data_IF_675425450514
#
_entry.id   IF_675425450514
#
_cell.length_a   1.000
_cell.length_b   1.000
_cell.length_c   1.000
_cell.angle_alpha   90.00
_cell.angle_beta   90.00
_cell.angle_gamma   90.00
#
_symmetry.space_group_name_H-M   'P 1'
#
loop_
_entity.id
_entity.type
_entity.pdbx_description
1 polymer ?
#
# COMPACT_ATOMS: atom_id res chain seq x y z
N UNK A 1 -2.05 -1.74 -22.06
CA UNK A 1 -1.47 -3.10 -21.32
C UNK A 1 -2.12 -3.33 -19.92
N UNK A 2 -2.73 -2.45 -18.85
CA UNK A 2 -3.46 -2.86 -17.88
C UNK A 2 -4.86 -4.27 -18.43
N UNK A 3 -5.32 -3.24 -18.91
CA UNK A 3 -7.19 -3.81 -19.23
C UNK A 3 -6.60 -4.91 -20.28
N UNK A 4 -5.87 -5.26 -20.71
CA UNK A 4 -5.44 -6.74 -21.50
C UNK A 4 -5.03 -7.72 -20.52
N UNK A 5 -4.51 -7.62 -19.30
CA UNK A 5 -3.70 -8.32 -18.26
C UNK A 5 -5.19 -8.05 -17.30
N UNK A 6 -6.06 -7.61 -17.24
CA UNK A 6 -7.23 -7.92 -16.11
C UNK A 6 -8.01 -8.79 -17.32
N UNK A 7 -7.99 -8.61 -18.55
CA UNK A 7 -9.12 -10.09 -19.34
C UNK A 7 -8.14 -11.04 -19.17
N UNK A 8 -7.12 -10.94 -19.51
CA UNK A 8 -6.48 -12.44 -19.47
C UNK A 8 -6.51 -13.31 -17.95
N UNK A 9 -7.09 -12.37 -17.06
CA UNK A 9 -6.70 -12.85 -15.43
C UNK A 9 -8.41 -13.49 -15.66
N UNK A 10 -9.51 -12.72 -15.74
CA UNK A 10 -10.99 -12.91 -16.15
C UNK A 10 -10.93 -14.24 -16.94
N UNK A 11 -10.40 -14.29 -18.10
CA UNK A 11 -10.69 -15.95 -18.56
C UNK A 11 -9.94 -16.69 -17.68
N UNK A 12 -9.36 -16.78 -16.63
CA UNK A 12 -8.27 -17.69 -15.81
C UNK A 12 -6.91 -17.85 -16.29
N UNK A 13 -6.31 -17.10 -16.94
CA UNK A 13 -4.65 -17.24 -16.89
C UNK A 13 -4.27 -16.54 -15.92
N UNK A 14 -3.42 -16.94 -15.63
CA UNK A 14 -2.39 -16.71 -14.23
C UNK A 14 -1.34 -15.27 -14.71
N UNK A 15 -2.21 -14.80 -14.60
CA UNK A 15 -1.31 -13.07 -14.77
C UNK A 15 -1.46 -12.51 -13.88
N UNK A 16 -0.27 -11.44 -13.73
CA UNK A 16 -0.04 -10.28 -12.34
C UNK A 16 0.96 -9.16 -13.21
N UNK A 17 0.90 -8.27 -12.27
CA UNK A 17 1.88 -6.99 -12.72
C UNK A 17 2.79 -7.46 -13.66
N UNK A 18 3.49 -8.21 -13.28
CA UNK A 18 4.66 -8.53 -13.99
C UNK A 18 4.71 -8.21 -15.53
N UNK A 19 3.21 -8.93 -15.62
CA UNK A 19 3.15 -9.13 -17.40
C UNK A 19 2.87 -7.63 -17.81
N UNK A 20 2.37 -6.72 -17.13
CA UNK A 20 2.52 -5.03 -18.09
C UNK A 20 3.92 -4.52 -17.91
N UNK A 21 4.75 -5.25 -17.16
CA UNK A 21 6.05 -4.51 -17.40
C UNK A 21 6.75 -5.49 -18.59
N UNK A 22 6.35 -6.11 -19.35
CA UNK A 22 6.87 -7.14 -19.66
C UNK A 22 6.27 -6.48 -21.35
N UNK A 23 5.05 -6.46 -21.36
CA UNK A 23 3.62 -5.94 -22.51
C UNK A 23 4.21 -3.96 -22.40
N UNK A 24 4.77 -3.58 -21.78
CA UNK A 24 5.20 -2.77 -21.77
C UNK A 24 6.59 -2.61 -22.35
N UNK A 25 7.79 -2.95 -22.07
CA UNK A 25 9.03 -3.68 -22.94
C UNK A 25 8.71 -3.87 -24.28
N UNK A 26 7.65 -4.62 -24.47
CA UNK A 26 7.37 -5.22 -25.84
C UNK A 26 6.86 -4.21 -26.91
N UNK A 27 6.63 -3.00 -26.19
CA UNK A 27 5.40 -2.47 -27.25
C UNK A 27 6.36 -1.83 -28.40
N UNK A 28 4.89 -1.69 -29.34
CA UNK A 28 5.90 -1.13 -30.28
C UNK A 28 6.62 0.33 -30.45
N UNK A 29 6.09 1.49 -29.85
CA UNK A 29 6.51 2.83 -29.27
C UNK A 29 7.66 2.49 -28.71
N UNK A 30 8.73 3.03 -29.11
CA UNK A 30 10.30 2.78 -28.73
C UNK A 30 10.16 3.99 -26.51
N UNK A 31 9.34 4.95 -26.84
CA UNK A 31 8.64 5.78 -25.46
C UNK A 31 8.26 4.92 -25.01
N UNK A 32 7.34 3.95 -24.45
CA UNK A 32 6.76 3.26 -24.22
C UNK A 32 7.52 1.73 -23.61
N UNK A 33 8.22 1.73 -24.74
CA UNK A 33 9.48 0.51 -24.02
C UNK A 33 10.65 0.73 -23.37
N UNK A 34 10.78 2.52 -23.62
CA UNK A 34 11.51 2.93 -22.64
C UNK A 34 11.24 3.00 -21.49
N UNK A 35 10.12 3.25 -21.19
CA UNK A 35 9.22 3.65 -19.58
C UNK A 35 8.82 1.98 -19.02
N UNK A 36 8.90 1.39 -20.28
CA UNK A 36 8.75 -0.58 -19.62
C UNK A 36 9.95 -0.88 -18.84
N UNK A 37 10.86 -0.59 -19.87
CA UNK A 37 12.95 -0.89 -19.16
C UNK A 37 12.59 -0.42 -17.87
N UNK A 38 12.87 1.22 -17.48
CA UNK A 38 12.92 2.06 -16.72
C UNK A 38 12.20 1.02 -15.30
N UNK A 39 10.52 0.99 -15.60
CA UNK A 39 9.78 0.49 -14.22
C UNK A 39 10.43 -0.88 -13.94
N UNK A 40 10.98 -2.03 -15.26
CA UNK A 40 11.52 -3.04 -14.74
C UNK A 40 12.80 -2.84 -13.89
N UNK A 41 13.58 -2.05 -14.42
CA UNK A 41 15.22 -1.58 -13.32
C UNK A 41 14.69 -1.44 -12.19
N UNK A 42 13.43 -0.53 -11.64
CA UNK A 42 13.18 0.16 -10.22
C UNK A 42 12.61 -1.64 -9.68
N UNK A 43 11.79 -2.04 -10.33
CA UNK A 43 11.40 -3.49 -9.69
C UNK A 43 12.42 -4.54 -9.02
N UNK A 44 13.08 -4.45 -10.35
CA UNK A 44 14.27 -5.83 -9.94
C UNK A 44 15.06 -5.79 -8.90
N UNK A 45 15.20 -6.85 -8.02
CA UNK A 45 15.86 -6.90 -7.06
C UNK A 45 15.62 -5.72 -5.62
N UNK A 46 14.30 -5.33 -5.64
CA UNK A 46 13.61 -4.31 -4.86
C UNK A 46 12.70 -4.51 -4.32
N UNK A 47 12.72 -3.78 -2.76
CA UNK A 47 11.47 -4.47 -1.94
C UNK A 47 9.66 -4.57 -2.91
N UNK A 48 9.44 -3.66 -3.83
CA UNK A 48 8.62 -3.11 -4.84
C UNK A 48 8.23 -4.60 -5.73
N UNK A 49 9.45 -6.02 -5.76
CA UNK A 49 8.86 -7.10 -6.48
C UNK A 49 7.97 -7.71 -5.52
N UNK A 50 7.72 -7.43 -4.63
CA UNK A 50 6.50 -8.06 -3.73
C UNK A 50 5.04 -7.76 -4.56
N UNK A 51 5.02 -6.65 -4.87
CA UNK A 51 3.87 -5.85 -5.64
C UNK A 51 3.44 -6.14 -7.10
N UNK A 52 4.60 -6.76 -7.63
CA UNK A 52 4.75 -7.51 -9.13
C UNK A 52 4.98 -8.80 -9.32
N UNK A 53 3.64 -9.38 -8.60
CA UNK A 53 3.48 -11.05 -9.00
C UNK A 53 3.46 -11.33 -10.38
N UNK A 54 3.51 -12.35 -11.01
CA UNK A 54 3.57 -13.19 -12.20
C UNK A 54 2.08 -13.63 -12.10
N UNK A 55 1.39 -13.50 -11.06
CA UNK A 55 -0.27 -14.20 -11.10
C UNK A 55 -0.15 -15.49 -10.29
N UNK A 56 0.93 -16.51 -10.32
CA UNK A 56 1.31 -17.41 -9.28
C UNK A 56 0.91 -17.76 -7.95
N UNK A 57 1.62 -16.48 -7.90
CA UNK A 57 1.74 -16.52 -6.37
C UNK A 57 0.04 -16.25 -5.74
N UNK A 58 -0.75 -16.84 -4.55
CA UNK A 58 -1.71 -16.54 -4.23
C UNK A 58 -1.79 -14.58 -3.56
N UNK A 59 -2.85 -14.12 -4.19
CA UNK A 59 -3.33 -13.22 -3.49
C UNK A 59 -3.25 -12.77 -2.26
N UNK A 60 -3.41 -11.90 -1.28
CA UNK A 60 -4.28 -11.57 0.07
C UNK A 60 -5.52 -12.29 -0.02
N UNK A 61 -5.71 -12.68 1.08
CA UNK A 61 -6.87 -13.68 1.10
C UNK A 61 -8.05 -12.54 1.76
N UNK A 62 -9.07 -11.75 1.17
CA UNK A 62 -10.53 -10.56 1.72
C UNK A 62 -11.56 -11.82 2.33
N UNK A 63 -11.26 -13.32 2.48
CA UNK A 63 -12.06 -14.00 3.15
C UNK A 63 -11.77 -14.19 4.37
N UNK A 64 -10.49 -14.28 4.65
CA UNK A 64 -9.82 -14.17 6.35
C UNK A 64 -10.72 -13.67 7.07
N UNK A 65 -11.15 -14.19 8.23
CA UNK A 65 -11.17 -13.46 9.59
C UNK A 65 -10.19 -12.49 10.37
N UNK A 66 -8.67 -13.11 10.13
CA UNK A 66 -7.76 -12.20 10.82
C UNK A 66 -6.81 -12.51 9.33
N UNK A 67 -6.15 -11.19 9.07
CA UNK A 67 -5.07 -11.38 8.16
C UNK A 67 -4.28 -10.17 8.50
N UNK A 68 -3.28 -10.92 8.84
CA UNK A 68 -1.92 -10.30 9.60
C UNK A 68 -0.63 -10.12 8.32
N UNK A 69 -0.01 -8.85 7.86
CA UNK A 69 0.75 -8.26 6.97
C UNK A 69 1.85 -8.04 7.54
N UNK A 70 2.83 -8.78 7.79
CA UNK A 70 4.00 -8.65 7.79
C UNK A 70 5.44 -8.79 6.62
N UNK A 71 5.79 -6.57 6.98
CA UNK A 71 6.72 -6.91 5.32
C UNK A 71 8.26 -6.64 6.16
N UNK A 72 8.87 -7.51 6.01
CA UNK A 72 10.24 -6.91 6.91
C UNK A 72 11.18 -6.04 5.67
N UNK A 73 12.19 -5.53 6.14
CA UNK A 73 13.51 -5.07 5.75
C UNK A 73 12.87 -3.87 4.72
N UNK A 74 11.90 -3.00 5.39
CA UNK A 74 11.24 -2.30 4.94
C UNK A 74 12.10 -0.71 5.54
N UNK A 75 13.27 0.30 5.00
CA UNK A 75 14.17 1.07 5.31
C UNK A 75 12.94 2.81 5.13
N UNK A 76 13.14 2.94 6.32
CA UNK A 76 12.35 4.55 6.05
C UNK A 76 13.17 5.08 6.70
N UNK A 77 13.06 6.22 5.92
CA UNK A 77 13.35 7.81 6.04
C UNK A 77 13.60 8.04 7.67
N UNK A 78 15.11 8.22 8.27
CA UNK A 78 15.15 9.10 9.59
C UNK A 78 14.48 10.83 9.37
N UNK A 79 14.36 11.41 10.58
CA UNK A 79 13.42 12.89 10.81
C UNK A 79 13.58 13.52 10.32
N UNK A 80 15.34 13.48 9.93
CA UNK A 80 16.42 14.54 9.45
C UNK A 80 16.92 14.60 8.02
N UNK A 81 16.28 13.72 7.68
CA UNK A 81 17.08 13.57 6.01
C UNK A 81 16.45 14.39 5.12
N UNK A 82 17.25 14.99 4.61
CA UNK A 82 16.60 15.91 3.45
C UNK A 82 17.05 14.91 2.02
N UNK A 83 17.10 14.12 2.16
CA UNK A 83 17.38 12.98 1.25
C UNK A 83 17.26 12.00 1.50
N UNK A 84 15.77 11.49 0.46
CA UNK A 84 15.43 10.10 0.93
C UNK A 84 16.06 9.10 -0.58
N UNK A 85 16.77 8.09 0.04
CA UNK A 85 17.48 6.85 -0.80
C UNK A 85 16.22 6.56 -1.36
N UNK A 86 16.39 5.38 -2.65
CA UNK A 86 15.81 4.59 -3.21
C UNK A 86 15.23 3.46 -2.56
N UNK A 87 15.93 3.31 -1.72
CA UNK A 87 15.59 1.87 -0.90
C UNK A 87 14.20 2.50 -0.45
N UNK A 88 14.49 3.83 0.56
CA UNK A 88 13.65 4.15 1.51
C UNK A 88 12.33 4.72 0.29
N UNK A 89 12.15 5.06 -0.64
CA UNK A 89 11.12 5.49 -1.53
C UNK A 89 10.67 4.32 -2.05
N UNK A 90 10.71 3.09 -2.33
CA UNK A 90 10.72 1.96 -2.87
C UNK A 90 10.13 1.57 -1.24
N UNK A 91 10.07 1.36 -0.20
CA UNK A 91 9.27 1.21 0.99
C UNK A 91 8.41 1.80 1.25
N UNK A 92 8.51 3.11 1.18
CA UNK A 92 7.26 3.83 0.79
C UNK A 92 6.34 3.27 0.26
N UNK A 93 6.54 2.82 -1.01
CA UNK A 93 5.73 3.26 -2.33
C UNK A 93 5.05 1.66 -2.04
N UNK A 94 5.69 0.55 -1.55
CA UNK A 94 5.16 -0.47 -0.57
C UNK A 94 3.83 -0.07 0.39
N UNK A 95 4.08 1.01 1.37
CA UNK A 95 3.30 0.73 2.43
C UNK A 95 1.78 1.56 1.61
N UNK A 96 2.13 2.19 0.69
CA UNK A 96 1.13 2.59 0.27
C UNK A 96 0.00 1.58 -0.32
N UNK A 97 0.87 0.78 -1.30
CA UNK A 97 0.20 -0.72 -1.81
C UNK A 97 -0.36 -0.92 -0.51
N UNK A 98 -0.07 -1.44 0.44
CA UNK A 98 -0.67 -2.28 1.21
C UNK A 98 -1.79 -1.11 2.34
N UNK A 99 -1.64 -0.09 2.74
CA UNK A 99 -2.63 1.17 2.61
C UNK A 99 -4.09 0.99 1.85
N UNK A 100 -3.67 0.57 0.76
CA UNK A 100 -4.78 0.86 -0.22
C UNK A 100 -5.69 -0.70 -0.37
N UNK A 101 -4.50 -1.74 0.04
CA UNK A 101 -5.20 -3.02 0.35
C UNK A 101 -6.13 -2.87 1.34
N UNK A 102 -5.72 -2.46 2.55
CA UNK A 102 -6.19 -2.25 3.87
C UNK A 102 -7.70 -1.52 3.93
N UNK A 103 -7.81 -0.78 3.29
CA UNK A 103 -8.78 0.42 2.47
C UNK A 103 -9.86 -0.57 1.82
N UNK A 104 -9.20 -1.37 1.01
CA UNK A 104 -10.36 -2.08 0.57
C UNK A 104 -10.57 -3.15 1.03
N UNK A 105 -9.84 -4.03 2.12
CA UNK A 105 -10.29 -4.82 2.78
C UNK A 105 -11.10 -4.28 3.77
N UNK A 106 -11.34 -3.35 4.35
CA UNK A 106 -12.25 -2.82 5.13
C UNK A 106 -13.31 -1.90 4.50
N UNK A 107 -13.49 -2.45 3.29
CA UNK A 107 -14.44 -1.89 2.22
C UNK A 107 -15.51 -2.98 2.12
N UNK A 108 -14.77 -4.18 2.35
CA UNK A 108 -15.64 -5.33 1.47
C UNK A 108 -16.85 -5.95 1.82
N UNK A 109 -17.46 -5.52 3.41
CA UNK A 109 -18.63 -5.91 3.50
C UNK A 109 -19.07 -4.87 4.76
N UNK A 110 -20.25 -4.46 4.51
CA UNK A 110 -20.79 -2.98 5.07
C UNK A 110 -21.52 -3.31 6.14
N UNK A 111 -22.07 -5.16 6.48
CA UNK A 111 -22.96 -5.49 7.46
C UNK A 111 -21.96 -6.48 8.37
N UNK A 112 -20.18 -5.68 7.97
CA UNK A 112 -19.56 -6.69 9.11
C UNK A 112 -18.72 -5.30 9.83
N UNK A 113 -18.37 -5.76 11.25
CA UNK A 113 -17.32 -5.08 11.74
C UNK A 113 -15.86 -4.97 11.70
N UNK A 114 -15.28 -4.44 10.81
CA UNK A 114 -13.84 -4.58 10.66
C UNK A 114 -12.36 -3.71 11.55
N UNK A 115 -11.80 -4.22 11.64
CA UNK A 115 -10.70 -3.71 12.41
C UNK A 115 -9.37 -3.41 11.66
N UNK A 116 -8.59 -2.40 11.60
CA UNK A 116 -7.50 -2.72 11.04
C UNK A 116 -6.58 -1.99 11.87
N UNK A 117 -5.40 -2.69 12.31
CA UNK A 117 -4.64 -2.13 13.31
C UNK A 117 -3.31 -2.13 12.23
N UNK A 118 -2.35 -0.61 12.04
CA UNK A 118 -1.50 -0.25 11.79
C UNK A 118 -0.18 0.19 12.90
N UNK A 119 0.36 -1.34 13.04
CA UNK A 119 1.66 -0.93 13.97
C UNK A 119 2.85 0.15 13.24
N UNK A 120 3.43 0.89 13.89
CA UNK A 120 4.25 1.65 13.52
C UNK A 120 4.07 2.59 12.40
N UNK A 121 2.57 2.84 12.78
CA UNK A 121 1.55 3.83 12.01
C UNK A 121 2.59 5.41 11.68
N UNK A 122 3.25 5.84 12.40
CA UNK A 122 3.86 7.09 12.13
C UNK A 122 4.61 6.78 10.78
N UNK A 123 5.21 6.09 10.38
CA UNK A 123 5.57 5.80 8.88
C UNK A 123 4.17 6.38 7.94
N UNK A 124 3.18 6.14 8.13
CA UNK A 124 2.47 6.83 7.07
C UNK A 124 2.21 8.34 7.22
N UNK A 125 2.07 8.54 8.49
CA UNK A 125 1.91 9.68 8.97
C UNK A 125 2.97 11.43 8.35
N UNK A 126 4.27 10.74 8.11
CA UNK A 126 5.28 11.56 7.55
C UNK A 126 5.31 12.38 6.68
N UNK A 127 4.78 11.66 5.08
CA UNK A 127 4.27 12.16 4.37
C UNK A 127 2.86 12.54 4.08
N UNK A 128 2.45 13.43 3.33
CA UNK A 128 1.36 13.90 2.82
C UNK A 128 0.27 13.08 1.95
N UNK A 129 1.03 12.29 1.42
CA UNK A 129 0.33 10.54 0.41
C UNK A 129 -0.40 9.80 1.84
N UNK A 130 0.52 9.87 2.81
CA UNK A 130 0.63 8.71 3.61
C UNK A 130 -0.82 9.33 4.87
N UNK A 131 -0.41 10.65 4.88
CA UNK A 131 -1.67 11.21 6.11
C UNK A 131 -3.05 11.00 4.90
N UNK A 132 -2.90 11.31 3.70
CA UNK A 132 -4.37 11.51 3.11
C UNK A 132 -4.80 9.38 2.59
N UNK A 133 -3.70 8.25 2.96
CA UNK A 133 -4.75 7.19 2.90
C UNK A 133 -4.84 7.53 4.25
N UNK A 134 -4.35 7.43 5.14
CA UNK A 134 -5.11 7.71 7.08
C UNK A 134 -6.51 8.08 6.97
N UNK A 135 -6.26 9.70 6.45
CA UNK A 135 -7.63 10.05 6.53
C UNK A 135 -8.87 9.31 5.12
N UNK A 136 -8.16 8.57 4.16
CA UNK A 136 -9.38 8.44 3.41
C UNK A 136 -9.72 6.81 4.38
N UNK A 137 -9.02 6.30 4.47
CA UNK A 137 -9.82 4.61 5.65
C UNK A 137 -10.39 5.40 6.78
N UNK A 138 -10.11 6.62 7.20
CA UNK A 138 -10.86 7.25 8.58
C UNK A 138 -12.38 7.55 8.04
N UNK A 139 -12.39 8.08 6.92
CA UNK A 139 -13.42 8.76 6.40
C UNK A 139 -14.63 7.87 5.95
N UNK A 140 -14.01 6.62 4.90
CA UNK A 140 -14.15 4.67 4.93
C UNK A 140 -15.19 4.66 6.39
N UNK A 141 -14.33 4.35 7.10
CA UNK A 141 -14.57 3.54 8.00
C UNK A 141 -15.98 4.10 8.49
N UNK A 142 -16.17 5.45 8.94
CA UNK A 142 -17.72 5.86 9.63
C UNK A 142 -18.89 5.46 8.83
N UNK A 143 -18.91 4.96 7.56
CA UNK A 143 -19.42 4.28 6.42
C UNK A 143 -19.86 2.87 6.64
N UNK A 144 -18.77 2.37 6.52
CA UNK A 144 -18.43 1.18 6.29
C UNK A 144 -18.22 0.40 7.76
N UNK A 145 -18.58 0.56 8.97
CA UNK A 145 -18.44 -0.14 10.06
C UNK A 145 -16.40 -0.63 10.35
N UNK A 146 -15.89 0.30 10.18
CA UNK A 146 -14.16 0.32 9.80
C UNK A 146 -13.54 0.80 10.91
N UNK A 147 -13.20 0.11 11.78
CA UNK A 147 -12.24 0.76 12.73
C UNK A 147 -10.75 0.95 12.42
N UNK A 148 -10.09 2.21 12.79
CA UNK A 148 -8.89 2.55 12.36
C UNK A 148 -8.35 2.37 13.57
N UNK A 149 -7.36 1.53 13.92
CA UNK A 149 -6.46 2.00 15.20
C UNK A 149 -5.21 1.73 14.49
N UNK A 150 -4.41 3.07 15.07
CA UNK A 150 -2.88 3.40 14.87
C UNK A 150 -2.47 3.21 16.18
N UNK A 151 -1.27 2.05 16.24
CA UNK A 151 0.05 2.24 17.13
C UNK A 151 1.21 3.05 16.20
N UNK A 152 1.87 3.86 17.72
CA UNK A 152 2.80 4.64 17.68
C UNK A 152 3.54 4.67 18.68
N UNK A 153 5.23 5.27 18.42
CA UNK A 153 5.83 5.10 19.74
C UNK A 153 5.91 6.51 19.85
N UNK A 154 5.18 7.52 19.78
CA UNK A 154 4.95 8.98 20.06
C UNK A 154 3.48 9.53 20.18
N UNK A 155 3.58 10.49 20.52
CA UNK A 155 2.47 11.35 21.03
C UNK A 155 2.16 12.40 19.82
N UNK A 156 3.71 12.55 19.50
CA UNK A 156 3.94 13.51 19.11
C UNK A 156 3.81 13.71 17.17
N UNK A 157 3.55 12.13 17.36
CA UNK A 157 3.32 11.77 15.73
C UNK A 157 2.09 11.71 15.24
N UNK A 158 0.97 11.98 16.28
CA UNK A 158 -0.39 12.56 16.22
C UNK A 158 -0.64 13.86 16.18
N UNK A 159 0.50 14.79 16.81
CA UNK A 159 0.25 16.06 17.19
C UNK A 159 0.47 17.16 16.08
N UNK A 160 0.88 16.66 14.78
CA UNK A 160 1.62 17.30 13.48
C UNK A 160 0.24 17.20 12.37
N UNK A 161 -1.03 16.27 13.29
CA UNK A 161 -1.92 16.23 12.34
C UNK A 161 -2.91 17.28 12.36
N UNK A 162 -3.12 18.51 11.33
CA UNK A 162 -4.24 19.42 11.19
C UNK A 162 -6.17 18.92 11.21
N UNK A 163 -5.51 17.76 11.62
CA UNK A 163 -7.20 17.03 11.82
C UNK A 163 -6.98 15.83 12.80
N UNK A 164 -6.30 16.09 14.31
CA UNK A 164 -6.47 15.27 15.46
C UNK A 164 -7.87 15.31 15.86
N UNK A 165 -8.86 16.33 15.11
CA UNK A 165 -10.31 16.15 15.26
C UNK A 165 -10.71 14.46 15.64
N UNK A 166 -10.49 13.88 14.48
CA UNK A 166 -10.94 12.44 13.83
C UNK A 166 -10.62 10.81 14.89
N UNK A 167 -10.27 11.72 16.00
CA UNK A 167 -9.62 10.49 16.73
C UNK A 167 -10.68 9.78 17.96
N UNK A 168 -11.30 8.87 18.25
CA UNK A 168 -12.48 8.74 19.03
C UNK A 168 -12.00 8.46 20.13
N UNK A 169 -10.95 7.96 20.62
CA UNK A 169 -10.06 7.50 21.51
C UNK A 169 -8.31 7.23 20.98
N UNK A 170 -8.03 8.42 22.77
CA UNK A 170 -6.24 7.96 22.27
C UNK A 170 -6.06 7.50 23.59
N UNK A 171 -5.17 6.21 23.34
CA UNK A 171 -4.30 5.56 24.88
C UNK A 171 -2.93 5.51 24.77
N UNK A 172 -2.21 6.17 25.82
CA UNK A 172 -1.09 6.63 26.33
C UNK A 172 -0.95 5.78 27.32
N UNK A 173 0.64 4.93 27.08
CA UNK A 173 1.73 4.16 28.21
C UNK A 173 2.43 4.71 28.74
#
# INVERSE_FOLDING_TARGET
AINAIVERRVTGENVGFKHVLEALRNASSSEIASVGRYLTSIVTNSILELAFSDGTTPGLNYESRVTILEVNNLKLPKDDSTKISDHERNSIALMFALGAFCTHFGERNENEDTIEFFDEAWILMKSAEGKAVIKNMRRIGRSKNNTLALITQSVHDAENDDDTTGFGTIFAF
#
